data_IF_658679822646
#
_entry.id   IF_658679822646
#
_cell.length_a   1.000
_cell.length_b   1.000
_cell.length_c   1.000
_cell.angle_alpha   90.00
_cell.angle_beta   90.00
_cell.angle_gamma   90.00
#
_symmetry.space_group_name_H-M   'P 1'
#
loop_
_entity.id
_entity.type
_entity.pdbx_description
1 polymer ?
#
# COMPACT_ATOMS: atom_id res chain seq x y z
N UNK A 1 24.96 14.30 -15.65
CA UNK A 1 24.78 13.33 -16.35
C UNK A 1 23.46 13.31 -16.54
N UNK A 2 22.47 12.75 -17.71
CA UNK A 2 21.54 13.02 -18.25
C UNK A 2 20.80 11.50 -17.94
N UNK A 3 20.31 11.50 -17.04
CA UNK A 3 19.19 10.19 -16.52
C UNK A 3 17.74 10.10 -17.11
N UNK A 4 17.13 9.09 -17.41
CA UNK A 4 15.83 9.14 -17.73
C UNK A 4 15.21 8.31 -16.64
N UNK A 5 14.36 8.41 -16.59
CA UNK A 5 13.15 7.52 -15.58
C UNK A 5 12.21 7.45 -16.33
N UNK A 6 11.96 5.55 -15.97
CA UNK A 6 10.90 5.56 -16.88
C UNK A 6 9.92 4.61 -15.59
N UNK A 7 8.35 5.32 -15.62
CA UNK A 7 7.93 5.37 -14.84
C UNK A 7 7.36 6.15 -13.26
N UNK A 8 6.50 6.89 -13.71
CA UNK A 8 6.19 7.77 -12.74
C UNK A 8 5.13 7.32 -11.45
N UNK A 9 5.53 6.64 -11.14
CA UNK A 9 4.98 5.76 -10.00
C UNK A 9 6.07 6.19 -8.80
N UNK A 10 5.93 6.19 -7.13
CA UNK A 10 6.59 6.02 -6.28
C UNK A 10 7.78 5.85 -5.97
N UNK A 11 8.13 5.04 -6.91
CA UNK A 11 9.75 4.33 -6.85
C UNK A 11 10.61 5.48 -7.92
N UNK A 12 9.86 5.73 -9.33
CA UNK A 12 10.42 6.05 -9.89
C UNK A 12 10.35 7.75 -9.53
N UNK A 13 9.15 8.34 -9.57
CA UNK A 13 9.27 10.26 -8.85
C UNK A 13 10.36 9.73 -7.27
N UNK A 14 10.82 9.00 -6.75
CA UNK A 14 11.65 8.90 -5.79
C UNK A 14 13.34 9.08 -6.27
N UNK A 15 13.52 8.17 -7.21
CA UNK A 15 14.54 8.06 -7.70
C UNK A 15 14.70 8.83 -8.89
N UNK A 16 14.16 9.92 -9.32
CA UNK A 16 14.01 10.98 -10.13
C UNK A 16 14.46 12.21 -9.53
N UNK A 17 13.99 12.37 -7.88
CA UNK A 17 14.18 13.54 -7.10
C UNK A 17 15.23 13.09 -6.49
N UNK A 18 15.60 12.33 -5.90
CA UNK A 18 17.31 11.70 -5.48
C UNK A 18 18.25 12.04 -6.53
N UNK A 19 18.09 11.78 -7.64
CA UNK A 19 18.93 12.27 -9.11
C UNK A 19 18.71 13.99 -9.09
N UNK A 20 17.57 13.83 -9.08
CA UNK A 20 18.02 16.03 -9.31
C UNK A 20 18.43 16.53 -8.15
N UNK A 21 18.58 16.31 -7.14
CA UNK A 21 18.96 16.79 -6.05
C UNK A 21 20.50 16.58 -5.96
N UNK A 22 20.75 15.76 -6.18
CA UNK A 22 22.04 14.81 -6.98
C UNK A 22 22.92 15.95 -8.08
N UNK A 23 22.32 16.88 -8.53
CA UNK A 23 23.02 17.55 -9.66
C UNK A 23 22.60 17.08 -10.77
N UNK A 24 21.99 15.69 -11.35
CA UNK A 24 22.07 15.21 -12.59
C UNK A 24 20.49 15.65 -13.46
N UNK A 25 20.84 15.84 -14.80
CA UNK A 25 19.78 15.97 -15.37
C UNK A 25 18.59 15.08 -16.05
N UNK A 26 17.64 15.29 -15.12
CA UNK A 26 16.46 14.29 -14.99
C UNK A 26 15.35 14.29 -16.09
N UNK A 27 15.21 13.38 -17.01
CA UNK A 27 13.79 13.37 -17.68
C UNK A 27 12.82 11.90 -17.10
N UNK A 28 11.93 12.20 -16.90
CA UNK A 28 10.77 11.44 -16.27
C UNK A 28 9.79 11.01 -17.26
N UNK A 29 9.29 10.18 -18.03
CA UNK A 29 9.06 9.00 -18.86
C UNK A 29 7.49 8.30 -17.97
N UNK A 30 6.26 8.96 -18.73
CA UNK A 30 5.44 7.84 -17.60
C UNK A 30 4.20 7.92 -18.59
N UNK A 31 3.82 6.23 -19.01
CA UNK A 31 2.57 5.78 -19.63
C UNK A 31 1.50 6.36 -20.19
N UNK A 32 0.89 7.27 -18.27
CA UNK A 32 -0.30 7.69 -18.35
C UNK A 32 -0.36 9.17 -17.94
N UNK A 33 -1.76 9.21 -18.72
CA UNK A 33 -1.46 11.13 -18.54
C UNK A 33 -1.28 11.93 -16.67
N UNK A 34 -1.19 10.92 -15.95
CA UNK A 34 -0.93 11.35 -14.44
C UNK A 34 -0.30 10.54 -13.67
N UNK A 35 1.34 10.94 -13.26
CA UNK A 35 1.96 10.40 -12.22
C UNK A 35 1.11 10.14 -11.06
N UNK A 36 1.96 9.38 -9.95
CA UNK A 36 1.29 8.46 -8.61
C UNK A 36 1.60 6.60 -9.39
N UNK A 37 1.39 6.80 -9.94
CA UNK A 37 1.25 5.20 -10.41
C UNK A 37 0.14 4.22 -9.83
N UNK A 38 1.01 3.35 -8.27
CA UNK A 38 -0.43 2.87 -7.76
C UNK A 38 -1.14 3.64 -6.91
N UNK A 39 -1.04 4.91 -6.65
CA UNK A 39 -1.40 5.77 -5.69
C UNK A 39 -2.11 6.97 -6.25
N UNK A 40 -3.02 6.86 -7.00
CA UNK A 40 -3.81 7.58 -8.02
C UNK A 40 -4.93 8.01 -7.78
N UNK A 41 -5.95 9.27 -7.79
CA UNK A 41 -6.99 9.72 -7.79
C UNK A 41 -7.37 9.29 -9.06
N UNK A 42 -9.05 8.60 -9.32
CA UNK A 42 -9.59 7.92 -10.23
C UNK A 42 -10.05 9.64 -10.92
N UNK A 43 -9.98 9.32 -12.38
CA UNK A 43 -10.40 10.15 -13.07
C UNK A 43 -12.00 10.38 -13.06
N UNK A 44 -12.22 12.20 -13.07
CA UNK A 44 -13.46 12.56 -12.58
C UNK A 44 -14.72 12.03 -13.25
N UNK A 45 -15.80 11.62 -12.67
CA UNK A 45 -17.17 11.11 -13.60
C UNK A 45 -18.11 12.33 -12.98
N UNK A 46 -19.08 12.84 -13.38
CA UNK A 46 -20.54 13.42 -13.19
C UNK A 46 -21.14 12.84 -11.96
N UNK A 47 -21.46 13.22 -11.32
CA UNK A 47 -21.93 12.66 -10.05
C UNK A 47 -20.76 11.83 -9.14
N UNK A 48 -19.76 12.56 -9.24
CA UNK A 48 -18.66 11.72 -8.23
C UNK A 48 -18.29 12.81 -6.75
N UNK A 49 -18.59 12.48 -5.61
CA UNK A 49 -18.69 13.01 -4.56
C UNK A 49 -17.53 14.30 -4.52
N UNK A 50 -17.47 15.09 -3.84
CA UNK A 50 -16.18 15.56 -3.09
C UNK A 50 -15.49 14.77 -1.77
N UNK A 51 -14.13 14.73 -1.84
CA UNK A 51 -13.19 14.65 -3.11
C UNK A 51 -13.51 13.04 -4.01
N UNK A 52 -12.99 13.48 -5.18
CA UNK A 52 -13.44 12.50 -6.16
C UNK A 52 -12.50 10.89 -5.43
N UNK A 53 -12.89 10.04 -6.02
CA UNK A 53 -12.44 8.46 -4.81
C UNK A 53 -11.19 8.17 -5.78
N UNK A 54 -10.45 7.69 -5.01
CA UNK A 54 -8.96 7.06 -5.16
C UNK A 54 -9.53 5.77 -5.73
N UNK A 55 -8.02 5.56 -6.27
CA UNK A 55 -8.15 3.45 -6.51
C UNK A 55 -8.33 2.83 -5.46
N UNK A 56 -8.21 3.09 -4.14
CA UNK A 56 -8.46 3.01 -3.13
C UNK A 56 -8.03 3.75 -1.98
N UNK A 57 -8.24 3.18 -0.60
CA UNK A 57 -7.77 3.91 0.69
C UNK A 57 -6.33 3.36 1.19
N UNK A 58 -5.41 4.34 0.66
CA UNK A 58 -3.95 3.44 1.38
C UNK A 58 -3.84 4.14 2.38
N UNK A 59 -3.07 3.15 3.63
CA UNK A 59 -2.47 3.60 4.58
C UNK A 59 -1.08 3.24 4.97
N UNK A 60 -0.12 3.89 5.24
CA UNK A 60 0.92 4.10 5.84
C UNK A 60 1.09 3.76 7.58
N UNK A 61 2.22 3.44 7.34
CA UNK A 61 2.84 3.37 8.94
C UNK A 61 3.44 4.51 9.34
N UNK A 62 3.39 4.73 10.63
CA UNK A 62 4.97 5.53 11.02
C UNK A 62 6.09 5.18 10.92
N UNK A 63 6.27 3.98 10.84
CA UNK A 63 8.03 3.15 10.30
C UNK A 63 8.12 3.48 9.00
N UNK A 64 7.43 3.75 8.28
CA UNK A 64 7.30 4.23 7.13
C UNK A 64 8.72 5.15 6.77
N UNK A 65 9.68 5.45 7.05
CA UNK A 65 10.26 6.11 7.15
C UNK A 65 10.99 7.13 5.52
N UNK A 66 11.36 6.41 4.73
CA UNK A 66 11.94 6.63 3.36
C UNK A 66 10.39 7.54 2.80
N UNK A 67 8.95 6.89 3.28
CA UNK A 67 7.70 7.52 2.70
C UNK A 67 7.89 8.41 3.51
N UNK A 68 7.35 8.68 4.43
CA UNK A 68 7.62 10.34 4.95
C UNK A 68 8.44 11.28 5.02
N UNK A 69 10.08 10.66 4.32
CA UNK A 69 11.13 11.59 3.67
C UNK A 69 10.66 12.16 2.75
N UNK A 70 10.12 11.25 1.65
CA UNK A 70 9.21 11.15 -0.12
C UNK A 70 8.51 12.75 0.37
N UNK A 71 7.49 12.42 1.34
CA UNK A 71 6.44 13.68 1.48
C UNK A 71 7.09 14.70 2.22
N UNK A 72 7.63 14.90 2.96
CA UNK A 72 8.94 16.25 3.69
C UNK A 72 9.25 16.55 1.94
N UNK A 73 10.44 16.55 1.12
CA UNK A 73 10.68 16.73 0.04
C UNK A 73 10.06 17.68 -0.77
N UNK A 74 8.57 16.61 -0.44
CA UNK A 74 7.49 17.17 -1.66
C UNK A 74 6.72 18.18 -1.09
N UNK A 75 6.57 18.26 0.00
CA UNK A 75 6.17 19.71 0.68
C UNK A 75 4.36 19.01 1.13
N UNK A 76 4.44 17.86 1.26
CA UNK A 76 3.03 17.20 1.62
C UNK A 76 3.22 16.27 3.52
N UNK A 77 4.05 16.92 3.85
CA UNK A 77 4.06 16.06 5.34
C UNK A 77 2.93 16.48 6.28
N UNK A 78 1.83 17.65 5.68
CA UNK A 78 0.76 17.82 6.93
C UNK A 78 -0.82 17.03 6.23
N UNK A 79 -0.44 16.83 4.60
CA UNK A 79 -1.50 15.74 3.70
C UNK A 79 -1.73 14.86 4.32
N UNK A 80 -1.23 14.09 5.48
CA UNK A 80 -1.51 13.03 6.14
C UNK A 80 -1.71 13.25 7.93
N UNK A 81 -3.09 12.38 8.11
CA UNK A 81 -3.14 12.89 9.64
C UNK A 81 -2.62 11.26 10.14
N UNK A 82 -2.18 11.64 11.40
CA UNK A 82 -1.37 10.32 12.11
C UNK A 82 -2.36 10.32 12.99
N UNK A 83 -2.91 8.84 12.92
CA UNK A 83 -3.47 8.61 14.23
C UNK A 83 -2.95 7.49 15.41
N UNK A 84 -3.07 6.96 16.01
CA UNK A 84 -2.68 6.21 17.31
C UNK A 84 -3.53 4.83 16.92
N UNK A 85 -2.87 3.71 17.00
CA UNK A 85 -3.25 2.17 16.46
C UNK A 85 -4.23 2.06 17.34
N UNK A 86 -5.35 2.52 16.43
CA UNK A 86 -6.33 2.01 17.94
C UNK A 86 -7.66 1.82 16.78
N UNK A 87 -7.67 0.50 16.78
CA UNK A 87 -8.61 -0.62 15.34
C UNK A 87 -9.81 -0.70 15.92
N UNK A 88 -11.42 -0.10 15.38
CA UNK A 88 -12.50 -0.47 15.87
C UNK A 88 -12.46 -1.81 15.09
N UNK A 89 -13.01 -2.95 15.35
CA UNK A 89 -12.96 -3.97 14.49
C UNK A 89 -14.61 -4.16 15.07
N UNK A 90 -15.14 -4.89 14.33
CA UNK A 90 -17.11 -4.86 14.02
C UNK A 90 -16.71 -6.32 13.73
N UNK A 91 -17.78 -7.24 14.52
CA UNK A 91 -17.95 -8.89 14.24
C UNK A 91 -19.23 -9.13 13.16
N UNK A 92 -19.47 -10.40 13.31
CA UNK A 92 -20.18 -10.77 12.11
C UNK A 92 -22.04 -10.47 12.69
N UNK A 93 -22.01 -10.06 13.63
CA UNK A 93 -22.97 -9.40 14.98
C UNK A 93 -23.21 -7.90 15.17
N UNK A 94 -22.76 -7.36 14.52
CA UNK A 94 -22.68 -5.60 14.25
C UNK A 94 -21.66 -5.59 15.84
N UNK A 95 -21.50 -6.11 16.13
CA UNK A 95 -20.61 -6.00 18.11
C UNK A 95 -19.25 -5.02 17.65
N UNK A 96 -18.99 -4.25 18.48
CA UNK A 96 -17.69 -3.71 18.39
C UNK A 96 -16.61 -4.06 19.22
N UNK A 97 -15.62 -4.29 18.89
CA UNK A 97 -14.68 -3.84 20.07
C UNK A 97 -12.92 -3.30 19.27
N UNK A 98 -12.50 -2.67 19.83
CA UNK A 98 -11.06 -2.42 19.42
C UNK A 98 -9.87 -2.76 20.12
N UNK A 99 -8.97 -3.18 18.92
CA UNK A 99 -7.61 -3.89 18.88
C UNK A 99 -6.60 -2.19 19.22
N UNK A 100 -6.20 -2.71 20.52
CA UNK A 100 -5.04 -1.27 21.03
C UNK A 100 -3.55 -2.30 21.51
N UNK A 101 -2.65 -1.19 21.46
CA UNK A 101 -0.96 -2.58 21.15
C UNK A 101 -0.75 -2.47 23.12
N UNK A 102 -1.78 -2.09 23.73
CA UNK A 102 -1.58 -2.19 25.10
C UNK A 102 -2.04 -3.41 25.61
N UNK A 103 -1.46 -4.40 26.92
CA UNK A 103 -1.44 -5.30 27.26
C UNK A 103 -2.69 -5.38 27.78
N UNK A 104 -3.19 -3.76 28.30
CA UNK A 104 -4.46 -3.88 28.62
C UNK A 104 -5.70 -4.18 27.57
N UNK A 105 -5.21 -3.33 26.32
CA UNK A 105 -6.30 -3.38 25.46
C UNK A 105 -6.43 -4.94 24.58
N UNK A 106 -5.37 -5.45 24.87
CA UNK A 106 -5.52 -7.29 23.92
C UNK A 106 -6.17 -7.70 25.01
N UNK A 107 -6.06 -7.63 25.92
CA UNK A 107 -7.11 -8.30 27.51
C UNK A 107 -8.56 -8.02 27.09
N UNK A 108 -8.48 -6.69 26.87
CA UNK A 108 -10.22 -6.34 26.54
C UNK A 108 -10.79 -6.66 25.27
N UNK A 109 -9.36 -7.21 24.43
CA UNK A 109 -10.56 -7.13 22.92
C UNK A 109 -11.15 -8.60 22.93
N UNK A 110 -12.87 -8.31 22.41
CA UNK A 110 -13.16 -9.26 22.99
C UNK A 110 -13.71 -10.55 22.14
N UNK A 111 -13.36 -9.81 20.53
CA UNK A 111 -13.73 -10.73 19.60
C UNK A 111 -12.77 -12.00 19.38
N UNK A 112 -12.00 -12.65 20.24
CA UNK A 112 -11.19 -13.26 20.93
C UNK A 112 -11.24 -13.97 21.90
N UNK A 113 -11.40 -15.16 22.56
CA UNK A 113 -11.34 -16.07 23.25
C UNK A 113 -10.48 -15.71 24.76
N UNK A 114 -10.84 -15.43 25.92
CA UNK A 114 -9.89 -14.93 27.14
C UNK A 114 -8.83 -15.59 26.50
N UNK A 115 -8.56 -17.15 26.79
CA UNK A 115 -7.45 -17.64 26.83
C UNK A 115 -6.55 -17.53 25.47
N UNK A 116 -7.11 -17.48 24.48
CA UNK A 116 -6.22 -17.03 23.51
C UNK A 116 -6.05 -15.34 23.47
N UNK A 117 -6.27 -14.22 24.32
CA UNK A 117 -6.04 -13.12 24.67
C UNK A 117 -4.49 -12.89 25.55
N UNK A 118 -4.58 -14.19 26.10
CA UNK A 118 -3.23 -14.39 27.50
C UNK A 118 -2.11 -15.13 26.23
N UNK A 119 -2.60 -15.93 25.00
CA UNK A 119 -1.48 -16.19 24.36
C UNK A 119 -0.83 -15.50 23.45
N UNK A 120 -1.63 -14.51 23.07
CA UNK A 120 -1.36 -13.08 22.31
C UNK A 120 -0.48 -12.53 22.82
N UNK A 121 -0.41 -12.24 24.32
CA UNK A 121 0.31 -11.17 25.28
C UNK A 121 1.45 -12.58 25.31
N UNK A 122 1.60 -13.42 25.74
CA UNK A 122 2.52 -14.21 25.45
C UNK A 122 3.83 -14.33 24.58
N UNK A 123 2.83 -14.71 22.94
CA UNK A 123 3.46 -14.73 22.32
C UNK A 123 4.33 -13.15 21.60
N UNK A 124 3.88 -12.30 21.63
CA UNK A 124 4.07 -10.79 21.51
C UNK A 124 5.41 -10.91 22.72
N UNK A 125 5.25 -10.39 23.78
CA UNK A 125 6.24 -10.42 24.55
C UNK A 125 7.76 -11.43 24.29
N UNK A 126 7.20 -12.69 23.91
CA UNK A 126 8.67 -13.80 23.42
C UNK A 126 9.06 -13.68 22.16
N UNK A 127 8.52 -12.65 21.29
CA UNK A 127 8.52 -12.97 19.71
C UNK A 127 9.96 -13.08 19.40
N UNK A 128 10.18 -14.11 18.65
CA UNK A 128 11.04 -14.63 18.14
C UNK A 128 10.91 -15.22 16.77
N UNK A 129 12.06 -15.60 15.93
CA UNK A 129 12.32 -16.13 14.62
C UNK A 129 11.23 -17.17 14.50
N UNK A 130 10.38 -17.08 13.53
CA UNK A 130 9.45 -18.39 12.97
C UNK A 130 10.00 -19.57 12.34
N UNK A 131 9.81 -20.41 12.94
CA UNK A 131 9.65 -21.96 12.07
C UNK A 131 8.18 -22.28 11.47
N UNK A 132 8.02 -22.16 10.16
CA UNK A 132 7.00 -21.94 9.35
C UNK A 132 7.00 -21.84 7.57
N UNK A 133 6.26 -22.43 6.54
CA UNK A 133 6.52 -21.49 5.59
C UNK A 133 5.34 -20.28 6.04
N UNK A 134 4.05 -20.64 5.86
CA UNK A 134 3.45 -19.53 6.22
C UNK A 134 3.32 -19.04 7.23
N UNK A 135 2.85 -17.53 7.48
CA UNK A 135 2.58 -16.75 8.86
C UNK A 135 1.46 -17.58 9.58
N UNK A 136 0.28 -18.16 8.70
CA UNK A 136 0.00 -18.79 9.77
C UNK A 136 0.17 -19.91 10.22
N UNK A 137 1.07 -20.84 10.01
CA UNK A 137 1.52 -21.82 10.59
C UNK A 137 2.83 -21.51 11.64
N UNK A 138 3.68 -20.27 11.22
CA UNK A 138 4.52 -19.70 12.51
C UNK A 138 3.82 -18.74 13.71
N UNK A 139 2.04 -18.30 13.70
CA UNK A 139 1.35 -18.34 14.50
C UNK A 139 1.25 -19.41 15.03
N UNK A 140 1.13 -20.86 14.56
CA UNK A 140 0.48 -21.90 15.50
C UNK A 140 1.34 -22.76 16.14
N UNK A 141 2.76 -22.61 15.59
CA UNK A 141 3.89 -23.18 16.49
C UNK A 141 4.10 -21.98 17.26
N UNK A 142 3.70 -20.83 17.52
CA UNK A 142 3.57 -20.27 18.88
C UNK A 142 2.56 -20.22 19.80
N UNK A 143 1.72 -20.85 19.35
CA UNK A 143 0.24 -21.36 20.28
C UNK A 143 -0.82 -20.68 20.20
N UNK A 144 -0.81 -19.59 18.92
CA UNK A 144 -2.37 -18.94 18.58
C UNK A 144 -3.22 -19.96 17.85
N UNK A 145 -4.34 -20.07 17.98
CA UNK A 145 -5.85 -20.53 17.98
C UNK A 145 -5.85 -20.16 15.98
N UNK A 146 -6.93 -20.94 15.69
CA UNK A 146 -7.47 -20.49 14.44
C UNK A 146 -8.50 -19.19 14.71
N UNK A 147 -9.18 -19.25 15.84
CA UNK A 147 -9.96 -17.71 16.07
C UNK A 147 -8.80 -16.49 16.24
N UNK A 148 -7.67 -16.83 16.96
CA UNK A 148 -6.67 -15.76 17.43
C UNK A 148 -6.10 -15.30 15.99
N UNK A 149 -5.68 -16.12 15.17
CA UNK A 149 -5.28 -15.78 13.49
C UNK A 149 -6.16 -15.19 12.60
N UNK A 150 -7.37 -15.92 12.78
CA UNK A 150 -8.54 -15.12 12.09
C UNK A 150 -8.90 -13.24 12.46
N UNK A 151 -9.55 -13.56 13.93
CA UNK A 151 -9.83 -12.03 14.36
C UNK A 151 -8.96 -11.64 15.14
N UNK A 152 -7.82 -11.76 14.65
CA UNK A 152 -6.53 -10.17 15.47
C UNK A 152 -5.53 -10.54 14.72
N UNK A 153 -4.96 -11.45 13.87
CA UNK A 153 -3.64 -11.57 13.18
C UNK A 153 -3.71 -11.04 11.78
N UNK A 154 -5.07 -11.52 11.18
CA UNK A 154 -5.63 -11.11 9.73
C UNK A 154 -5.68 -10.09 9.17
N UNK A 155 -6.44 -9.49 10.23
CA UNK A 155 -6.92 -8.15 10.70
C UNK A 155 -5.37 -7.08 10.17
N UNK A 156 -4.45 -7.24 11.26
CA UNK A 156 -3.10 -6.49 10.61
C UNK A 156 -2.38 -7.31 9.46
N UNK A 157 -1.93 -8.38 9.46
CA UNK A 157 -1.73 -9.02 7.96
C UNK A 157 -2.22 -8.66 6.79
N UNK A 158 -3.80 -9.02 6.36
CA UNK A 158 -4.17 -8.98 5.23
C UNK A 158 -3.80 -7.58 4.50
N UNK A 159 -4.05 -6.33 5.46
CA UNK A 159 -3.99 -4.99 4.89
C UNK A 159 -2.98 -4.52 4.68
N UNK A 160 -1.63 -5.41 5.34
CA UNK A 160 -0.41 -4.67 5.51
C UNK A 160 0.20 -5.42 4.08
N UNK A 161 0.31 -7.03 3.98
CA UNK A 161 0.93 -7.92 3.01
C UNK A 161 -0.09 -8.36 1.77
N UNK A 162 -1.40 -7.63 1.75
CA UNK A 162 -2.07 -8.29 0.56
C UNK A 162 -2.55 -9.24 0.64
N UNK A 163 -2.42 -10.30 1.66
CA UNK A 163 -2.56 -11.61 1.95
C UNK A 163 -2.96 -12.07 2.90
N UNK A 164 -3.92 -13.11 3.04
CA UNK A 164 -3.92 -14.03 4.44
C UNK A 164 -3.08 -14.26 5.24
N UNK A 165 -3.11 -14.32 6.59
CA UNK A 165 -1.95 -15.28 7.57
C UNK A 165 -1.51 -16.42 6.75
N UNK A 166 -2.54 -17.42 6.27
CA UNK A 166 -2.67 -18.71 5.53
C UNK A 166 -1.60 -18.87 4.25
N UNK A 167 -1.61 -17.55 3.52
CA UNK A 167 -1.02 -17.25 2.06
C UNK A 167 0.16 -16.49 2.37
N UNK A 168 0.61 -15.33 3.06
CA UNK A 168 1.68 -14.84 3.28
C UNK A 168 3.01 -15.70 4.10
N UNK A 169 3.85 -14.92 3.15
CA UNK A 169 5.41 -16.13 4.39
C UNK A 169 5.11 -15.30 5.53
N UNK A 170 5.68 -16.40 6.09
CA UNK A 170 6.35 -16.39 7.55
C UNK A 170 7.31 -15.40 7.95
N UNK A 171 8.18 -15.28 6.94
CA UNK A 171 9.08 -14.16 7.16
C UNK A 171 8.74 -12.72 7.30
N UNK A 172 7.83 -12.71 5.59
CA UNK A 172 6.90 -11.36 5.78
C UNK A 172 6.21 -10.82 6.56
N UNK A 173 5.27 -11.84 7.51
CA UNK A 173 4.58 -11.76 8.60
C UNK A 173 5.29 -11.21 9.67
N UNK A 174 6.83 -12.31 9.97
CA UNK A 174 7.42 -11.67 10.88
C UNK A 174 7.92 -10.36 11.03
N UNK A 175 8.45 -9.68 9.58
CA UNK A 175 9.07 -8.00 9.59
C UNK A 175 8.00 -7.44 9.60
N UNK A 176 6.91 -7.72 9.18
CA UNK A 176 5.45 -6.47 9.62
C UNK A 176 5.28 -6.71 11.09
N UNK A 177 5.32 -7.55 11.75
CA UNK A 177 4.53 -7.75 13.21
C UNK A 177 6.18 -6.83 13.87
N UNK A 178 7.44 -7.82 13.81
CA UNK A 178 8.34 -6.52 14.18
C UNK A 178 8.54 -5.12 13.92
N UNK A 179 8.58 -5.02 12.64
CA UNK A 179 8.68 -3.47 12.61
C UNK A 179 7.56 -2.78 13.08
N UNK A 180 5.96 -3.05 12.88
CA UNK A 180 4.87 -2.63 12.79
C UNK A 180 4.65 -2.35 14.64
N UNK A 181 4.71 -3.64 15.01
CA UNK A 181 4.03 -4.12 16.56
C UNK A 181 5.31 -4.23 17.95
N UNK A 182 6.30 -4.11 17.64
CA UNK A 182 7.35 -4.53 18.66
C UNK A 182 8.71 -3.59 18.03
N UNK A 183 8.53 -2.62 17.44
CA UNK A 183 9.28 -1.55 16.94
C UNK A 183 9.12 -0.54 17.89
N UNK A 184 9.33 0.60 17.93
CA UNK A 184 9.19 2.10 18.86
C UNK A 184 7.61 2.48 18.89
N UNK A 185 7.73 2.69 19.89
CA UNK A 185 6.29 3.44 20.44
C UNK A 185 4.75 3.71 19.68
N UNK A 186 5.78 4.54 18.78
CA UNK A 186 4.66 4.83 18.00
C UNK A 186 4.95 4.43 16.69
N UNK A 187 5.91 3.54 15.85
CA UNK A 187 5.88 2.78 14.64
C UNK A 187 4.39 2.18 14.11
N UNK A 188 3.65 1.79 15.05
CA UNK A 188 2.59 1.56 14.50
C UNK A 188 1.22 2.52 14.10
N UNK A 189 2.13 3.52 14.80
CA UNK A 189 0.50 4.86 14.27
C UNK A 189 0.71 4.83 13.09
N UNK A 190 -0.90 5.03 12.59
CA UNK A 190 -1.70 5.11 11.03
C UNK A 190 -1.69 6.49 10.85
N UNK A 191 -0.70 6.80 9.35
CA UNK A 191 -0.61 7.81 8.58
C UNK A 191 -1.82 7.98 7.90
N UNK A 192 -3.09 8.32 7.74
CA UNK A 192 -3.60 8.21 6.50
C UNK A 192 -3.93 9.70 5.94
N UNK A 193 -3.81 9.49 4.47
CA UNK A 193 -4.22 10.86 3.86
C UNK A 193 -5.33 11.82 3.93
N UNK A 194 -5.54 12.67 4.08
CA UNK A 194 -6.15 14.14 3.88
C UNK A 194 -6.62 14.51 2.76
N UNK A 195 -6.07 14.40 1.65
CA UNK A 195 -6.68 15.14 0.39
C UNK A 195 -6.43 13.63 -0.46
N UNK A 196 -6.70 14.45 -1.55
CA UNK A 196 -6.69 13.20 -3.04
C UNK A 196 -5.47 12.47 -3.31
N UNK A 197 -5.35 10.99 -3.23
CA UNK A 197 -3.80 10.19 -3.53
C UNK A 197 -3.08 11.13 -4.49
N UNK A 198 -3.74 11.65 -5.91
CA UNK A 198 -2.94 11.65 -6.73
C UNK A 198 -2.24 13.34 -6.83
N UNK A 199 -3.46 14.29 -5.74
CA UNK A 199 -2.47 15.66 -5.28
C UNK A 199 -1.55 15.47 -4.84
N UNK A 200 -1.78 14.04 -3.15
CA UNK A 200 -0.10 14.18 -2.72
C UNK A 200 0.69 13.88 -3.13
N UNK A 201 0.86 12.96 -4.54
CA UNK A 201 1.57 12.00 -5.00
C UNK A 201 2.59 12.48 -6.02
N UNK A 202 1.36 12.34 -7.11
CA UNK A 202 1.52 12.54 -8.21
C UNK A 202 1.89 14.08 -8.77
N UNK A 203 1.05 15.15 -8.13
CA UNK A 203 0.85 16.48 -8.29
C UNK A 203 1.80 17.52 -7.73
N UNK A 204 1.98 16.45 -6.29
CA UNK A 204 2.92 17.45 -5.73
C UNK A 204 4.34 17.11 -6.18
N UNK A 205 4.97 15.79 -6.27
CA UNK A 205 6.20 15.47 -6.83
C UNK A 205 6.77 16.29 -7.89
N UNK A 206 5.59 15.88 -9.19
CA UNK A 206 5.79 16.85 -10.78
C UNK A 206 6.40 18.36 -10.00
N UNK A 207 5.65 18.58 -9.51
CA UNK A 207 5.94 19.86 -9.18
C UNK A 207 7.31 20.44 -8.47
N UNK A 208 8.02 19.46 -7.86
CA UNK A 208 8.72 19.24 -6.81
C UNK A 208 9.98 19.44 -7.98
N UNK A 209 9.83 18.05 -8.92
CA UNK A 209 10.72 17.89 -9.88
C UNK A 209 10.65 19.01 -11.27
N UNK A 210 10.15 19.85 -11.35
CA UNK A 210 9.64 20.53 -12.35
C UNK A 210 11.11 21.77 -11.63
N UNK A 211 10.55 21.88 -10.34
CA UNK A 211 11.40 23.08 -9.06
C UNK A 211 12.80 22.37 -9.66
N UNK A 212 13.51 21.21 -9.36
CA UNK A 212 14.59 20.97 -9.40
C UNK A 212 15.44 21.00 -10.39
N UNK A 213 14.56 21.74 -11.79
CA UNK A 213 14.99 21.18 -13.06
C UNK A 213 14.22 20.03 -13.44
N UNK A 214 13.91 19.34 -13.27
CA UNK A 214 13.76 18.00 -14.40
C UNK A 214 12.55 17.91 -15.58
N UNK A 215 12.63 17.50 -16.30
CA UNK A 215 11.91 17.26 -17.27
C UNK A 215 10.60 16.35 -17.50
N UNK A 216 9.34 16.32 -17.48
CA UNK A 216 8.12 15.31 -17.25
C UNK A 216 7.72 15.47 -18.61
N UNK A 217 7.79 13.92 -19.21
CA UNK A 217 6.86 13.40 -20.13
C UNK A 217 5.35 12.22 -19.80
N UNK A 218 4.43 12.99 -19.12
CA UNK A 218 3.30 12.40 -19.04
C UNK A 218 2.49 11.52 -20.64
N UNK A 219 2.16 10.53 -20.71
CA UNK A 219 1.47 10.36 -21.45
C UNK A 219 2.80 9.19 -22.55
N UNK A 220 3.84 9.58 -22.23
CA UNK A 220 5.14 9.04 -23.42
C UNK A 220 5.45 7.33 -22.24
N UNK A 221 5.06 6.95 -23.10
CA UNK A 221 5.63 5.30 -23.23
C UNK A 221 6.48 5.23 -23.80
N UNK A 222 7.56 4.40 -22.81
CA UNK A 222 8.57 3.86 -23.37
C UNK A 222 8.46 2.39 -24.09
N UNK A 223 9.02 2.46 -25.04
CA UNK A 223 8.80 0.83 -25.88
C UNK A 223 10.41 0.38 -26.10
N UNK A 224 11.29 0.95 -25.95
CA UNK A 224 12.36 0.69 -25.78
C UNK A 224 13.89 1.34 -25.04
N UNK A 225 14.43 1.27 -24.43
CA UNK A 225 15.65 2.02 -23.84
C UNK A 225 16.49 2.78 -24.74
N UNK A 226 16.12 1.99 -25.92
CA UNK A 226 17.45 2.56 -27.20
C UNK A 226 17.17 3.68 -27.01
N UNK A 227 15.92 4.23 -27.82
CA UNK A 227 15.40 5.42 -27.79
C UNK A 227 15.09 6.36 -27.08
N UNK A 228 16.13 6.41 -25.77
CA UNK A 228 16.39 7.49 -24.84
C UNK A 228 17.71 8.03 -25.03
N UNK A 229 17.68 9.54 -24.77
CA UNK A 229 18.94 10.07 -25.20
C UNK A 229 19.68 10.85 -23.66
N UNK A 230 19.91 9.52 -23.12
CA UNK A 230 20.05 9.35 -21.60
C UNK A 230 21.91 8.92 -21.42
N UNK A 231 22.56 8.89 -20.61
CA UNK A 231 23.76 8.29 -20.17
C UNK A 231 23.97 7.24 -18.78
N UNK A 232 22.41 7.54 -18.47
CA UNK A 232 21.74 6.35 -17.29
C UNK A 232 20.39 6.40 -17.59
N UNK A 233 19.52 4.84 -17.05
CA UNK A 233 18.17 4.85 -16.63
C UNK A 233 17.96 3.90 -15.76
N UNK A 234 16.68 4.59 -15.11
CA UNK A 234 15.94 4.11 -14.00
C UNK A 234 14.72 3.30 -14.61
N UNK A 235 14.57 2.24 -14.66
CA UNK A 235 13.30 1.39 -15.06
C UNK A 235 12.52 1.15 -13.67
N UNK A 236 11.36 1.58 -13.70
CA UNK A 236 10.94 2.10 -12.50
C UNK A 236 9.23 1.66 -12.38
N UNK A 237 9.16 0.50 -13.65
CA UNK A 237 7.79 0.12 -13.73
C UNK A 237 7.88 -1.58 -13.07
N UNK A 238 6.47 -2.17 -13.36
CA UNK A 238 6.21 -3.79 -12.80
C UNK A 238 7.18 -4.27 -13.24
N UNK A 239 7.37 -5.20 -12.57
CA UNK A 239 8.11 -6.44 -12.74
C UNK A 239 7.79 -7.14 -14.38
N UNK A 240 6.78 -7.21 -14.59
CA UNK A 240 7.08 -8.26 -16.14
C UNK A 240 7.41 -6.74 -17.52
N UNK A 241 6.92 -5.53 -17.24
CA UNK A 241 7.48 -4.59 -17.93
C UNK A 241 8.75 -4.20 -17.92
N UNK A 242 9.77 -4.31 -16.69
CA UNK A 242 10.53 -4.32 -16.78
C UNK A 242 11.71 -5.40 -17.07
N UNK A 243 11.61 -6.53 -16.93
CA UNK A 243 11.97 -7.44 -17.83
C UNK A 243 12.08 -7.88 -19.20
N UNK A 244 10.77 -6.75 -19.96
CA UNK A 244 10.57 -6.70 -20.95
C UNK A 244 11.44 -5.48 -21.42
N UNK A 245 11.54 -4.64 -21.23
CA UNK A 245 12.25 -3.33 -21.41
C UNK A 245 13.45 -3.85 -21.32
N UNK A 246 14.01 -4.70 -20.22
CA UNK A 246 16.02 -4.86 -20.30
C UNK A 246 16.39 -5.65 -20.83
N UNK A 247 15.32 -6.78 -21.20
CA UNK A 247 15.55 -8.60 -22.05
C UNK A 247 16.46 -9.47 -21.14
N UNK A 248 15.26 -9.22 -19.81
CA UNK A 248 15.95 -10.29 -18.67
C UNK A 248 14.40 -11.40 -18.47
N UNK A 249 14.99 -12.38 -17.79
CA UNK A 249 13.88 -12.64 -17.63
C UNK A 249 12.92 -12.63 -16.85
N UNK A 250 11.56 -12.52 -16.77
CA UNK A 250 10.84 -12.26 -15.82
C UNK A 250 11.02 -13.10 -14.73
N UNK A 251 11.09 -12.26 -13.22
CA UNK A 251 11.07 -12.92 -12.57
C UNK A 251 9.25 -13.40 -11.70
N UNK A 252 9.71 -14.97 -11.22
CA UNK A 252 8.26 -15.46 -10.90
C UNK A 252 7.49 -15.08 -10.03
N UNK A 253 7.32 -13.66 -9.91
CA UNK A 253 6.23 -12.96 -8.74
C UNK A 253 4.96 -12.86 -9.46
N UNK A 254 3.94 -13.75 -8.30
CA UNK A 254 2.65 -13.86 -8.63
C UNK A 254 2.48 -12.12 -7.97
N UNK A 255 0.97 -11.51 -8.37
CA UNK A 255 0.20 -10.30 -8.46
C UNK A 255 -0.80 -10.79 -7.41
N UNK A 256 -0.81 -10.09 -6.38
CA UNK A 256 -2.14 -9.88 -5.12
C UNK A 256 -2.98 -8.42 -5.84
N UNK A 257 -4.53 -8.90 -5.68
CA UNK A 257 -5.24 -7.57 -6.37
C UNK A 257 -6.08 -7.07 -5.17
N UNK A 258 -6.30 -5.89 -5.31
CA UNK A 258 -7.54 -5.41 -4.11
C UNK A 258 -8.35 -5.17 -4.96
N UNK A 259 -9.94 -5.07 -4.74
CA UNK A 259 -10.66 -4.31 -4.72
C UNK A 259 -11.19 -3.37 -3.75
N UNK A 260 -11.50 -2.38 -4.33
CA UNK A 260 -12.30 -1.04 -3.90
C UNK A 260 -13.65 -0.73 -4.10
N UNK A 261 -14.59 -0.81 -3.15
CA UNK A 261 -15.77 0.00 -3.26
C UNK A 261 -16.51 1.52 -2.55
N UNK A 262 -16.54 2.39 -3.54
CA UNK A 262 -16.92 3.58 -2.61
C UNK A 262 -18.41 3.47 -2.76
N UNK A 263 -18.90 4.48 -2.15
CA UNK A 263 -20.48 3.84 -1.33
C UNK A 263 -20.72 5.51 -0.94
N UNK A 264 -21.82 6.25 -1.17
CA UNK A 264 -22.37 7.12 -0.51
C UNK A 264 -23.63 6.65 0.11
N UNK A 265 -24.02 6.64 1.14
CA UNK A 265 -25.76 6.29 1.67
C UNK A 265 -26.00 7.79 2.17
N UNK A 266 -26.96 6.91 2.68
CA UNK A 266 -28.54 8.43 2.77
C UNK A 266 -28.49 8.75 4.24
N UNK A 267 -27.58 8.14 5.26
CA UNK A 267 -27.12 8.27 6.82
C UNK A 267 -25.72 7.75 7.14
N UNK A 268 -25.52 8.75 8.65
CA UNK A 268 -23.94 7.76 8.47
C UNK A 268 -24.01 6.56 9.56
N UNK A 269 -23.61 5.37 8.84
CA UNK A 269 -23.14 4.17 9.53
C UNK A 269 -22.96 4.23 10.34
N UNK A 270 -20.82 4.72 10.27
CA UNK A 270 -19.68 3.97 10.78
C UNK A 270 -19.25 6.03 11.07
N UNK A 271 -19.05 5.82 13.23
CA UNK A 271 -18.98 6.57 13.87
C UNK A 271 -17.37 6.67 14.05
N UNK A 272 -16.87 6.03 13.59
CA UNK A 272 -15.44 5.96 13.41
C UNK A 272 -14.52 6.83 12.37
N UNK A 273 -13.26 6.90 12.33
CA UNK A 273 -12.56 7.48 10.70
C UNK A 273 -12.44 6.35 9.81
N UNK A 274 -12.68 4.83 10.54
CA UNK A 274 -12.50 3.72 9.91
C UNK A 274 -13.09 2.45 10.69
N UNK A 275 -12.98 1.21 10.57
CA UNK A 275 -13.36 0.27 11.00
C UNK A 275 -12.90 -1.26 9.75
N UNK A 276 -12.60 -2.41 10.60
CA UNK A 276 -12.08 -3.64 10.23
C UNK A 276 -13.89 -4.90 10.34
N UNK A 277 -14.48 -5.19 9.31
CA UNK A 277 -15.12 -5.92 9.42
C UNK A 277 -14.80 -7.30 9.33
N UNK A 278 -14.96 -8.07 10.76
CA UNK A 278 -14.58 -9.63 10.80
C UNK A 278 -15.70 -10.34 9.60
N UNK A 279 -14.98 -11.68 8.93
CA UNK A 279 -15.35 -12.73 8.31
C UNK A 279 -16.77 -11.84 7.09
N UNK A 280 -15.93 -10.73 6.78
CA UNK A 280 -16.17 -10.37 5.40
C UNK A 280 -15.67 -9.89 4.29
N UNK A 281 -16.55 -9.51 3.31
CA UNK A 281 -15.62 -9.31 2.19
C UNK A 281 -15.60 -8.19 1.68
N UNK A 282 -15.87 -6.84 3.22
CA UNK A 282 -15.56 -5.96 2.92
C UNK A 282 -14.99 -5.44 4.29
N UNK A 283 -13.49 -6.04 4.07
CA UNK A 283 -12.27 -6.32 5.25
C UNK A 283 -12.27 -4.74 6.24
N UNK A 284 -12.27 -3.63 5.54
CA UNK A 284 -11.83 -2.53 5.67
C UNK A 284 -12.59 -0.95 5.24
N UNK A 285 -13.55 -0.53 6.08
CA UNK A 285 -14.20 0.37 5.77
C UNK A 285 -13.96 1.80 6.06
N UNK A 286 -13.53 2.77 5.78
CA UNK A 286 -13.05 4.18 5.68
C UNK A 286 -14.32 5.34 5.41
N UNK A 287 -14.47 6.19 6.98
CA UNK A 287 -15.19 7.39 6.17
C UNK A 287 -14.46 8.56 5.81
N UNK A 288 -14.55 8.50 4.33
CA UNK A 288 -13.89 9.49 3.40
C UNK A 288 -13.94 10.73 3.89
N UNK A 289 -15.37 11.07 3.93
CA UNK A 289 -15.62 12.43 4.28
C UNK A 289 -14.66 13.22 6.10
N UNK A 290 -14.83 12.27 7.18
CA UNK A 290 -13.97 12.42 7.43
C UNK A 290 -12.34 12.45 7.93
N UNK A 291 -12.07 11.89 6.98
CA UNK A 291 -10.59 11.51 6.59
C UNK A 291 -10.16 13.03 5.73
N UNK A 292 -10.90 13.87 5.07
CA UNK A 292 -10.40 14.78 4.20
C UNK A 292 -11.08 15.87 4.37
N UNK A 293 -11.92 15.54 5.57
CA UNK A 293 -12.47 17.13 6.17
C UNK A 293 -14.14 17.67 4.96
N UNK A 294 -13.70 16.85 4.23
CA UNK A 294 -15.47 17.12 3.06
C UNK A 294 -16.41 16.32 2.92
N UNK A 295 -17.34 16.41 4.31
CA UNK A 295 -18.55 15.37 4.21
C UNK A 295 -19.25 15.63 3.75
N UNK A 296 -20.47 15.17 2.82
CA UNK A 296 -21.30 15.49 1.93
C UNK A 296 -22.41 15.93 3.30
N UNK A 297 -23.32 16.94 2.62
CA UNK A 297 -24.44 17.45 2.78
C UNK A 297 -25.28 16.69 3.65
N UNK A 298 -25.71 15.32 3.49
CA UNK A 298 -26.73 14.92 3.77
C UNK A 298 -25.78 13.20 3.56
N UNK A 299 -25.90 12.03 4.23
CA UNK A 299 -25.85 11.30 4.48
C UNK A 299 -24.15 10.59 5.20
N UNK A 300 -23.47 10.01 4.27
CA UNK A 300 -21.80 9.53 4.55
C UNK A 300 -21.27 8.32 3.63
N UNK A 301 -20.23 9.19 2.91
CA UNK A 301 -19.28 8.59 1.89
C UNK A 301 -18.11 7.61 2.18
N UNK A 302 -18.39 6.39 2.13
CA UNK A 302 -17.57 5.15 2.55
C UNK A 302 -16.43 4.93 1.43
N UNK A 303 -15.36 4.29 1.72
CA UNK A 303 -14.59 3.44 1.18
C UNK A 303 -14.39 2.25 1.56
N UNK A 304 -14.80 1.53 0.53
CA UNK A 304 -14.45 -0.09 1.37
C UNK A 304 -13.36 -0.33 0.84
N UNK A 305 -12.34 -1.75 1.41
CA UNK A 305 -11.43 -2.24 1.06
C UNK A 305 -11.19 -3.45 0.83
N UNK A 306 -10.55 -4.72 0.32
CA UNK A 306 -10.78 -5.79 -0.03
C UNK A 306 -9.75 -6.29 -0.33
N UNK A 307 -8.57 -6.67 0.69
CA UNK A 307 -7.29 -7.14 0.00
C UNK A 307 -7.12 -8.49 -0.28
N UNK A 308 -6.54 -9.03 -1.28
CA UNK A 308 -5.87 -10.21 -1.33
C UNK A 308 -7.77 -10.87 -1.87
N UNK A 309 -8.31 -10.66 -2.65
CA UNK A 309 -9.18 -11.08 -3.05
C UNK A 309 -9.94 -11.72 -4.34
N UNK A 310 -9.06 -12.62 -5.07
CA UNK A 310 -9.18 -12.82 -6.68
C UNK A 310 -10.52 -13.41 -6.93
N UNK A 311 -11.29 -13.30 -5.95
CA UNK A 311 -12.74 -13.78 -5.86
C UNK A 311 -13.99 -12.94 -6.24
N UNK A 312 -13.49 -11.60 -6.05
CA UNK A 312 -14.26 -10.49 -5.71
C UNK A 312 -13.80 -9.73 -6.82
N UNK A 313 -12.50 -10.25 -7.91
CA UNK A 313 -12.32 -9.74 -9.33
C UNK A 313 -13.22 -10.08 -10.39
N UNK A 314 -14.26 -11.66 -10.10
CA UNK A 314 -14.69 -12.16 -11.33
C UNK A 314 -16.06 -11.36 -10.74
N UNK A 315 -17.08 -10.64 -9.46
CA UNK A 315 -18.01 -10.57 -9.83
C UNK A 315 -17.95 -8.96 -10.31
N UNK A 316 -18.75 -8.43 -11.15
CA UNK A 316 -19.33 -7.20 -11.73
C UNK A 316 -19.71 -6.69 -11.56
N UNK A 317 -19.75 -4.97 -11.91
CA UNK A 317 -20.79 -3.65 -11.89
C UNK A 317 -21.51 -4.06 -10.48
N UNK A 318 -22.84 -4.28 -10.52
CA UNK A 318 -23.51 -3.83 -9.98
C UNK A 318 -24.01 -5.07 -8.73
N UNK A 319 -23.25 -6.50 -8.91
CA UNK A 319 -23.23 -7.51 -7.99
C UNK A 319 -22.28 -7.54 -6.73
N UNK A 320 -20.98 -7.21 -7.16
CA UNK A 320 -19.85 -6.51 -6.44
C UNK A 320 -20.83 -5.42 -5.20
N UNK A 321 -21.10 -4.19 -5.46
CA UNK A 321 -21.79 -2.82 -5.12
C UNK A 321 -22.40 -3.71 -4.20
N UNK A 322 -24.07 -4.06 -4.81
CA UNK A 322 -24.49 -4.87 -4.08
C UNK A 322 -23.88 -5.48 -2.56
N UNK A 323 -23.27 -6.87 -3.27
CA UNK A 323 -22.53 -7.41 -2.32
C UNK A 323 -22.07 -6.62 -0.93
N UNK A 324 -20.88 -5.79 -1.05
CA UNK A 324 -20.14 -4.90 -0.44
C UNK A 324 -20.90 -3.84 0.72
N UNK A 325 -22.11 -3.70 0.09
CA UNK A 325 -23.30 -2.51 0.47
C UNK A 325 -23.42 -3.16 1.53
N UNK A 326 -24.09 -4.45 0.83
CA UNK A 326 -25.37 -5.25 1.99
C UNK A 326 -24.51 -6.14 3.23
N UNK A 327 -22.93 -6.09 3.19
CA UNK A 327 -21.75 -6.59 4.15
C UNK A 327 -21.88 -5.40 5.27
N UNK A 328 -21.73 -4.13 4.56
CA UNK A 328 -21.74 -3.16 5.23
C UNK A 328 -23.13 -2.54 6.31
N UNK A 329 -24.40 -2.71 5.52
CA UNK A 329 -25.53 -2.49 6.03
C UNK A 329 -26.21 -3.50 6.74
N UNK A 330 -25.13 -5.24 7.03
CA UNK A 330 -25.85 -5.71 7.57
C UNK A 330 -24.81 -5.70 9.08
N UNK A 331 -24.11 -5.15 8.88
CA UNK A 331 -23.15 -4.61 10.36
C UNK A 331 -23.29 -2.94 10.20
N UNK A 332 -23.38 -2.49 10.12
CA UNK A 332 -23.69 -0.80 10.27
C UNK A 332 -24.72 -0.35 10.79
N UNK A 333 -26.04 -1.17 10.23
CA UNK A 333 -27.61 -0.50 10.38
C UNK A 333 -27.83 -0.30 8.55
N UNK A 334 -29.20 -0.30 8.48
CA UNK A 334 -30.08 -0.41 6.89
C UNK A 334 -29.89 0.96 7.10
N UNK A 335 -29.87 1.68 5.74
CA UNK A 335 -29.29 2.42 5.14
C UNK A 335 -29.87 2.34 3.01
N UNK A 336 -29.97 3.62 2.66
CA UNK A 336 -30.22 3.81 1.08
C UNK A 336 -28.72 3.99 0.80
N UNK A 337 -28.10 3.19 -0.44
CA UNK A 337 -27.47 3.57 -0.92
C UNK A 337 -27.97 4.41 -2.03
N UNK A 338 -26.92 5.73 -2.21
CA UNK A 338 -27.04 6.67 -2.81
C UNK A 338 -26.24 6.80 -4.51
N UNK A 339 -25.03 6.31 -4.09
CA UNK A 339 -24.09 6.49 -4.94
C UNK A 339 -22.89 5.33 -5.15
N UNK A 340 -22.14 4.84 -5.98
CA UNK A 340 -21.55 3.76 -6.07
C UNK A 340 -20.65 4.33 -6.92
N UNK A 341 -19.31 3.47 -6.62
CA UNK A 341 -17.86 3.35 -7.61
C UNK A 341 -17.12 2.29 -7.07
N UNK A 342 -16.55 1.46 -8.36
CA UNK A 342 -15.81 0.43 -7.87
C UNK A 342 -14.37 0.73 -8.46
N UNK A 343 -13.22 0.47 -8.03
CA UNK A 343 -11.98 0.53 -8.53
C UNK A 343 -11.48 -0.97 -7.98
N UNK A 344 -10.79 -1.41 -9.61
CA UNK A 344 -9.70 -2.61 -9.26
C UNK A 344 -8.99 -2.99 -9.72
N UNK A 345 -7.41 -2.76 -8.73
CA UNK A 345 -6.23 -3.16 -9.11
C UNK A 345 -6.01 -4.92 -9.07
N UNK A 346 -5.55 -5.38 -10.03
CA UNK A 346 -5.63 -6.65 -10.26
C UNK A 346 -4.30 -7.05 -9.82
N UNK A 347 -3.25 -6.21 -9.77
CA UNK A 347 -1.90 -6.26 -9.72
C UNK A 347 -1.46 -4.81 -8.73
N UNK A 348 -2.18 -5.12 -7.40
CA UNK A 348 -1.88 -4.30 -6.82
C UNK A 348 -0.48 -4.21 -6.08
N UNK A 349 -0.07 -5.00 -5.27
CA UNK A 349 1.04 -5.67 -4.99
C UNK A 349 1.41 -7.05 -5.46
N UNK A 350 2.79 -7.37 -5.13
CA UNK A 350 3.55 -8.52 -5.38
C UNK A 350 2.37 -9.63 -4.50
N UNK A 351 2.49 -10.74 -4.54
CA UNK A 351 1.86 -11.72 -3.36
C UNK A 351 3.16 -12.22 -2.97
N UNK A 352 3.30 -12.01 -1.74
CA UNK A 352 4.96 -11.93 -0.51
C UNK A 352 4.12 -13.54 -0.26
N UNK A 353 4.46 -14.45 -1.23
CA UNK A 353 4.26 -16.16 -0.59
C UNK A 353 5.51 -16.15 -0.30
N UNK A 354 5.48 -17.58 0.65
CA UNK A 354 6.49 -18.78 0.60
C UNK A 354 7.54 -18.83 -0.36
N UNK A 355 8.53 -18.37 -0.56
CA UNK A 355 10.05 -18.48 -1.84
C UNK A 355 9.81 -17.10 -1.94
N UNK A 356 8.73 -16.30 -1.85
CA UNK A 356 8.67 -14.88 -3.07
C UNK A 356 10.28 -14.29 -2.76
N UNK A 357 10.59 -14.51 -1.42
CA UNK A 357 11.22 -12.86 -1.31
C UNK A 357 13.23 -13.09 -2.51
N UNK A 358 13.30 -14.54 -2.73
CA UNK A 358 14.43 -15.04 -3.71
C UNK A 358 13.78 -14.94 -4.95
N UNK A 359 13.08 -14.52 -5.42
CA UNK A 359 12.54 -14.05 -6.81
C UNK A 359 12.56 -12.30 -6.96
N UNK A 360 12.88 -11.93 -5.67
CA UNK A 360 12.92 -10.15 -5.99
C UNK A 360 14.31 -9.73 -6.26
N UNK A 361 14.45 -9.30 -7.43
CA UNK A 361 15.72 -8.79 -7.80
C UNK A 361 16.38 -7.64 -7.15
N UNK A 362 17.56 -7.33 -7.40
CA UNK A 362 18.36 -5.71 -6.90
C UNK A 362 18.22 -4.43 -7.59
N UNK A 363 18.48 -3.62 -7.33
CA UNK A 363 18.72 -2.39 -8.17
C UNK A 363 19.41 -2.40 -9.40
N UNK A 364 20.47 -3.95 -9.00
CA UNK A 364 21.07 -3.91 -10.57
C UNK A 364 20.94 -4.91 -11.47
N UNK A 365 21.37 -4.16 -12.68
CA UNK A 365 20.71 -4.85 -14.07
C UNK A 365 21.85 -5.78 -15.19
N UNK A 366 21.88 -6.44 -15.78
CA UNK A 366 22.45 -6.70 -16.96
C UNK A 366 22.96 -5.53 -17.91
N UNK A 367 22.54 -4.24 -17.48
CA UNK A 367 22.96 -3.22 -18.19
C UNK A 367 23.98 -2.23 -17.53
N UNK A 368 25.25 -1.88 -17.29
CA UNK A 368 25.63 -0.95 -16.35
C UNK A 368 25.69 0.11 -16.05
N UNK A 369 24.68 1.15 -17.16
CA UNK A 369 24.07 2.71 -16.67
C UNK A 369 22.64 2.28 -16.48
N UNK A 370 22.08 1.20 -16.10
CA UNK A 370 20.54 0.94 -16.51
C UNK A 370 20.51 0.11 -14.75
N UNK A 371 19.73 0.83 -14.07
CA UNK A 371 19.05 0.26 -12.32
C UNK A 371 17.52 -0.23 -12.57
N UNK A 372 17.22 -0.95 -11.72
CA UNK A 372 15.42 -0.90 -11.93
C UNK A 372 14.58 -0.71 -10.18
N UNK A 373 13.66 -0.24 -10.36
CA UNK A 373 12.89 0.42 -8.68
C UNK A 373 11.27 -0.15 -8.83
N UNK A 374 11.52 -0.32 -8.21
CA UNK A 374 10.10 -1.07 -7.58
C UNK A 374 9.27 -1.48 -6.71
N UNK A 375 8.38 -1.51 -5.73
CA UNK A 375 7.75 -2.16 -4.83
C UNK A 375 8.04 -3.43 -4.81
N UNK A 376 8.10 -4.34 -5.77
CA UNK A 376 8.53 -5.58 -5.95
C UNK A 376 10.07 -5.91 -5.77
N UNK A 377 11.61 -4.80 -6.35
CA UNK A 377 12.36 -4.98 -6.12
C UNK A 377 12.93 -5.43 -4.21
N UNK A 378 13.92 -5.81 -3.95
CA UNK A 378 14.17 -6.75 -2.78
C UNK A 378 15.00 -5.18 -2.52
N UNK A 379 14.02 -4.65 -1.07
CA UNK A 379 14.40 -3.40 -0.23
C UNK A 379 14.44 -4.30 1.37
N UNK A 380 14.42 -5.39 1.44
CA UNK A 380 14.35 -5.74 3.00
C UNK A 380 12.71 -5.50 3.36
N UNK A 381 12.03 -5.41 2.99
CA UNK A 381 10.52 -4.38 3.06
C UNK A 381 9.22 -5.00 2.13
N UNK A 382 7.71 -5.57 2.49
CA UNK A 382 7.19 -6.13 1.82
C UNK A 382 6.74 -4.97 0.65
N UNK A 383 5.83 -5.41 -0.20
CA UNK A 383 5.42 -4.47 -1.26
C UNK A 383 4.52 -3.82 -0.91
N UNK A 384 5.36 -1.85 -0.44
CA UNK A 384 4.39 -1.25 -0.05
C UNK A 384 5.20 0.22 -0.23
N UNK A 385 4.36 1.44 -0.19
CA UNK A 385 4.68 2.54 -0.43
C UNK A 385 6.22 2.53 -0.07
N UNK A 386 6.42 2.20 1.00
CA UNK A 386 7.82 2.42 1.68
C UNK A 386 8.68 1.60 0.59
N UNK A 387 8.80 0.15 0.44
CA UNK A 387 9.34 -0.53 -0.42
C UNK A 387 9.46 0.28 -1.69
N UNK A 388 8.26 1.65 -2.29
CA UNK A 388 8.41 1.55 -3.53
C UNK A 388 9.59 2.54 -3.41
N UNK A 389 10.04 3.70 -2.73
CA UNK A 389 10.40 4.69 -2.37
C UNK A 389 11.89 3.79 -1.97
N UNK A 390 12.41 2.94 -1.13
CA UNK A 390 13.42 2.76 -0.72
C UNK A 390 13.88 2.18 -1.70
N UNK A 391 13.65 1.64 -3.05
CA UNK A 391 13.80 0.81 -4.21
C UNK A 391 14.22 2.38 -5.13
N UNK A 392 13.24 3.10 -5.65
CA UNK A 392 14.19 4.37 -5.89
C UNK A 392 15.33 5.03 -5.54
N UNK A 393 15.37 5.01 -4.03
CA UNK A 393 16.43 5.64 -3.61
C UNK A 393 17.99 4.47 -3.95
N UNK A 394 17.44 3.28 -3.87
CA UNK A 394 18.18 2.69 -4.73
C UNK A 394 19.03 2.48 -5.61
N UNK A 395 18.13 2.87 -6.66
CA UNK A 395 18.41 2.64 -8.03
C UNK A 395 19.20 3.89 -8.69
N UNK A 396 18.65 4.86 -7.95
CA UNK A 396 19.83 5.96 -7.97
C UNK A 396 21.40 6.01 -7.40
N UNK A 397 21.12 5.64 -6.31
CA UNK A 397 22.70 5.30 -5.43
C UNK A 397 23.31 4.31 -6.45
N UNK A 398 22.99 3.46 -6.90
CA UNK A 398 23.78 2.69 -8.04
C UNK A 398 23.88 2.67 -8.73
N UNK A 399 23.34 4.24 -9.68
CA UNK A 399 23.52 4.12 -10.52
C UNK A 399 24.93 5.35 -10.63
N UNK A 400 24.51 6.25 -9.40
CA UNK A 400 26.04 6.99 -9.37
C UNK A 400 27.02 6.84 -8.57
N UNK A 401 27.05 5.02 -7.83
CA UNK A 401 28.13 4.38 -7.20
C UNK A 401 28.84 3.77 -8.53
N UNK A 402 28.39 3.05 -9.06
CA UNK A 402 28.68 2.60 -10.69
C UNK A 402 29.99 3.38 -11.51
N UNK A 403 29.68 4.70 -11.39
CA UNK A 403 30.30 5.47 -12.11
C UNK A 403 31.92 6.22 -10.94
N UNK A 404 31.60 6.55 -9.88
CA UNK A 404 32.81 6.47 -9.10
C UNK A 404 34.20 5.67 -8.96
N UNK A 405 33.47 3.96 -9.13
CA UNK A 405 34.32 3.67 -9.46
C UNK A 405 35.33 3.40 -11.01
N UNK A 406 34.33 3.57 -12.11
CA UNK A 406 35.12 3.86 -13.17
C UNK A 406 35.83 5.08 -13.29
N UNK A 407 35.64 5.84 -12.51
CA UNK A 407 36.36 7.41 -12.65
C UNK A 407 37.44 7.51 -11.67
N UNK A 408 37.73 6.32 -10.74
CA UNK A 408 39.04 6.03 -10.08
C UNK A 408 39.97 5.19 -10.49
#
# INVERSE_FOLDING_TARGET
MKVAVVGGGLAGLSAALELADGGHEVALHEARPTLGGAVQTLPRRDGDPEPPPDNGQHIALACFTEYMRFLERIGESNSVRRLRLELPVIDERGRAAVISPSALGLLRYRHVPFGDRVRLLRALARWRDSRGETFADALRARGQSQAAIDRFWDVFIRPALNLSCAEASAEAGDFTVRTALLGARRDSDLLLPTAPLGEIHGEAAGRALEAAGASIHPGSRVESLEELDADAVVVAVPHRESARLLGEPEPQLEDSPIVSVHLWFDRVLLQQPLAALLGSDAHWVFDRGSLTGHRPAQGQYLTVVSSGVPELMELRGRELVERIAGEVTGRLGAAELLWSRVSREPAATIAVRPGSEAERLGPETSRPNVARAGAWTRTGWPATMESAVRSGLAAARALTASRQEVAA
#
